data_IF_768688772802
#
_entry.id   IF_768688772802
#
_cell.length_a   1.000
_cell.length_b   1.000
_cell.length_c   1.000
_cell.angle_alpha   90.00
_cell.angle_beta   90.00
_cell.angle_gamma   90.00
#
_symmetry.space_group_name_H-M   'P 1'
#
loop_
_entity.id
_entity.type
_entity.pdbx_description
1 polymer ?
#
# COMPACT_ATOMS: atom_id res chain seq x y z
N UNK A 1 -27.82 3.26 20.89
CA UNK A 1 -27.56 3.43 19.77
C UNK A 1 -27.05 1.82 19.70
N UNK A 2 -26.98 0.99 19.14
CA UNK A 2 -26.81 -0.32 18.78
C UNK A 2 -25.14 -0.22 18.14
N UNK A 3 -24.02 -1.04 18.56
CA UNK A 3 -22.75 -1.08 17.96
C UNK A 3 -22.74 -1.47 17.10
N UNK A 4 -21.64 -0.75 16.02
CA UNK A 4 -21.79 -1.63 14.37
C UNK A 4 -20.57 -2.06 14.62
N UNK A 5 -20.71 -3.42 14.13
CA UNK A 5 -19.76 -4.30 13.99
C UNK A 5 -18.58 -3.95 12.65
N UNK A 6 -17.28 -3.81 12.68
CA UNK A 6 -16.51 -3.68 10.94
C UNK A 6 -15.44 -4.33 11.32
N UNK A 7 -15.46 -5.57 10.57
CA UNK A 7 -14.20 -6.79 10.30
C UNK A 7 -13.45 -6.17 9.17
N UNK A 8 -11.79 -6.00 9.22
CA UNK A 8 -11.31 -6.24 8.27
C UNK A 8 -10.86 -7.62 8.04
N UNK A 9 -11.62 -8.67 7.08
CA UNK A 9 -10.22 -10.13 6.55
C UNK A 9 -9.25 -9.38 6.03
N UNK A 10 -8.16 -10.16 6.34
CA UNK A 10 -6.72 -9.34 5.92
C UNK A 10 -5.72 -10.78 5.69
N UNK A 11 -5.74 -10.97 4.49
CA UNK A 11 -4.69 -11.72 3.74
C UNK A 11 -3.54 -12.25 4.74
N UNK A 12 -3.03 -11.12 5.58
CA UNK A 12 -1.55 -10.75 6.44
C UNK A 12 -1.61 -11.91 7.38
N UNK A 13 -1.15 -11.78 8.35
CA UNK A 13 -0.77 -12.68 9.28
C UNK A 13 -1.66 -12.49 10.76
N UNK A 14 -2.43 -13.72 11.28
CA UNK A 14 -3.14 -13.59 12.40
C UNK A 14 -2.59 -13.13 13.77
N UNK A 15 -0.88 -13.15 13.66
CA UNK A 15 -0.53 -12.46 14.86
C UNK A 15 -0.62 -11.18 15.16
N UNK A 16 -1.54 -10.47 13.94
CA UNK A 16 -1.36 -9.49 13.96
C UNK A 16 -3.18 -8.64 14.26
N UNK A 17 -3.88 -9.99 14.58
CA UNK A 17 -5.27 -10.07 14.83
C UNK A 17 -5.48 -9.03 16.22
N UNK A 18 -6.54 -7.86 16.12
CA UNK A 18 -6.66 -7.03 17.41
C UNK A 18 -8.47 -6.69 16.70
N UNK A 19 -8.95 -6.05 18.47
CA UNK A 19 -10.20 -5.68 18.58
C UNK A 19 -9.40 -4.16 18.75
N UNK A 20 -10.44 -2.98 18.45
CA UNK A 20 -10.42 -1.93 19.21
C UNK A 20 -11.79 -1.60 19.16
N UNK A 21 -12.20 -1.07 20.34
CA UNK A 21 -13.94 -0.25 20.49
C UNK A 21 -13.28 1.24 19.84
N UNK A 22 -14.34 2.07 19.27
CA UNK A 22 -13.88 3.42 19.33
C UNK A 22 -15.35 4.28 19.09
N UNK A 23 -15.51 5.39 18.82
CA UNK A 23 -16.45 6.50 18.47
C UNK A 23 -16.00 7.05 17.39
N UNK A 24 -16.86 7.21 16.15
CA UNK A 24 -16.72 7.79 14.75
C UNK A 24 -17.74 8.57 14.37
N UNK A 25 -18.34 9.86 14.29
CA UNK A 25 -19.29 10.40 13.81
C UNK A 25 -20.44 10.48 14.89
N UNK A 26 -20.10 10.25 16.15
CA UNK A 26 -21.44 9.54 17.15
C UNK A 26 -21.92 8.47 17.43
N UNK A 27 -20.95 7.56 16.49
CA UNK A 27 -21.51 6.38 16.46
C UNK A 27 -20.45 5.11 17.41
N UNK A 28 -20.99 4.36 17.93
CA UNK A 28 -19.95 3.49 18.74
C UNK A 28 -19.78 2.28 17.71
N UNK A 29 -18.30 2.03 17.30
CA UNK A 29 -17.96 1.07 16.22
C UNK A 29 -16.67 -0.04 16.88
N UNK A 30 -17.05 -1.19 17.24
CA UNK A 30 -16.34 -1.78 17.00
C UNK A 30 -15.55 -2.71 15.86
N UNK A 31 -14.12 -2.02 15.75
CA UNK A 31 -13.45 -2.87 14.78
C UNK A 31 -12.50 -3.81 14.99
N UNK A 32 -13.05 -4.86 14.16
CA UNK A 32 -11.88 -6.38 14.52
C UNK A 32 -10.90 -6.50 13.24
N UNK A 33 -9.66 -7.23 13.25
CA UNK A 33 -8.76 -7.38 12.72
C UNK A 33 -8.32 -8.52 12.40
N UNK A 34 -8.90 -9.77 11.43
CA UNK A 34 -8.67 -10.93 11.31
C UNK A 34 -7.82 -11.16 9.99
N UNK A 35 -6.44 -12.18 10.52
CA UNK A 35 -5.42 -12.44 9.52
C UNK A 35 -5.89 -13.68 8.80
N UNK A 36 -5.75 -13.74 7.79
CA UNK A 36 -5.70 -15.25 7.21
C UNK A 36 -4.41 -16.29 6.75
N UNK A 37 -3.32 -15.73 7.21
CA UNK A 37 -2.00 -15.73 6.74
C UNK A 37 -1.49 -16.38 5.51
N UNK A 38 -2.24 -15.21 4.87
CA UNK A 38 -2.34 -15.52 3.44
C UNK A 38 -3.00 -16.98 2.56
N UNK A 39 -3.93 -17.22 3.45
CA UNK A 39 -4.92 -18.65 2.84
C UNK A 39 -6.28 -17.59 2.49
N UNK A 40 -6.44 -17.72 0.93
CA UNK A 40 -7.49 -17.20 0.18
C UNK A 40 -8.58 -17.91 0.33
N UNK A 41 -8.85 -18.76 0.71
CA UNK A 41 -10.33 -19.62 0.92
C UNK A 41 -10.73 -19.64 2.31
N UNK A 42 -9.87 -19.33 3.34
CA UNK A 42 -10.38 -19.06 4.76
C UNK A 42 -11.30 -17.61 4.57
N UNK A 43 -9.64 -16.39 4.08
CA UNK A 43 -10.56 -15.06 3.91
C UNK A 43 -12.08 -15.43 3.21
N UNK A 44 -12.27 -16.30 1.84
CA UNK A 44 -14.06 -16.43 1.11
C UNK A 44 -14.70 -17.10 2.17
N UNK A 45 -14.21 -17.80 3.17
CA UNK A 45 -15.07 -18.33 4.03
C UNK A 45 -15.50 -17.62 5.34
N UNK A 46 -14.72 -17.08 5.77
CA UNK A 46 -14.87 -15.53 6.96
C UNK A 46 -15.72 -14.63 6.23
N UNK A 47 -15.39 -14.36 4.77
CA UNK A 47 -16.57 -13.09 4.67
C UNK A 47 -17.83 -13.60 4.34
N UNK A 48 -17.75 -14.87 3.86
CA UNK A 48 -18.94 -15.61 3.73
C UNK A 48 -20.12 -15.60 5.27
N UNK A 49 -19.26 -16.24 6.11
CA UNK A 49 -19.64 -16.42 7.46
C UNK A 49 -20.59 -15.42 8.11
N UNK A 50 -19.92 -14.25 7.74
CA UNK A 50 -19.78 -12.95 8.49
C UNK A 50 -21.16 -11.88 7.31
N UNK A 51 -21.31 -12.53 6.14
CA UNK A 51 -21.87 -11.74 5.15
C UNK A 51 -23.14 -11.33 5.94
N UNK A 52 -23.75 -10.13 5.91
CA UNK A 52 -25.27 -9.80 6.85
C UNK A 52 -25.42 -9.59 8.51
N UNK A 53 -23.80 -9.96 8.93
CA UNK A 53 -23.82 -9.64 10.27
C UNK A 53 -23.00 -8.59 10.86
N UNK A 54 -22.55 -8.24 9.72
CA UNK A 54 -21.45 -7.38 10.68
C UNK A 54 -21.63 -5.75 9.42
N UNK A 55 -21.32 -4.58 9.12
CA UNK A 55 -22.15 -3.33 8.99
C UNK A 55 -21.06 -3.24 7.82
N UNK A 56 -19.77 -3.74 8.13
CA UNK A 56 -19.06 -3.19 6.48
C UNK A 56 -17.87 -3.99 6.80
N UNK A 57 -17.37 -4.63 5.70
CA UNK A 57 -15.94 -5.32 5.54
C UNK A 57 -14.75 -4.47 5.24
N UNK A 58 -13.59 -4.79 5.85
CA UNK A 58 -12.23 -4.41 5.23
C UNK A 58 -11.69 -5.52 4.69
N UNK A 59 -11.37 -5.07 3.62
CA UNK A 59 -10.28 -5.66 2.83
C UNK A 59 -8.85 -5.52 3.30
N UNK A 60 -8.09 -6.47 3.80
CA UNK A 60 -6.82 -5.85 4.43
C UNK A 60 -5.98 -6.92 3.84
N UNK A 61 -4.47 -6.24 3.61
CA UNK A 61 -3.30 -7.12 3.22
C UNK A 61 -3.24 -7.08 1.82
N UNK A 62 -4.03 -7.04 0.72
CA UNK A 62 -4.31 -6.29 -0.47
C UNK A 62 -5.03 -5.56 -0.95
N UNK A 63 -4.59 -4.57 -2.02
CA UNK A 63 -5.84 -3.61 -2.42
C UNK A 63 -6.70 -3.88 -3.13
N UNK A 64 -7.83 -3.59 -3.78
CA UNK A 64 -8.85 -3.58 -4.82
C UNK A 64 -8.49 -3.55 -5.61
N UNK A 65 -7.93 -1.98 -5.89
CA UNK A 65 -7.24 -1.68 -6.96
C UNK A 65 -5.86 -1.06 -6.98
N UNK A 66 -5.31 -0.93 -7.98
CA UNK A 66 -4.32 0.35 -7.93
C UNK A 66 -4.61 1.40 -8.89
N UNK A 67 -3.89 2.33 -9.08
CA UNK A 67 -3.98 3.92 -9.48
C UNK A 67 -2.61 3.93 -10.08
N UNK A 68 -3.25 4.48 -11.52
CA UNK A 68 -2.57 5.29 -11.88
C UNK A 68 -3.31 6.44 -13.03
N UNK A 69 -3.21 7.74 -12.79
CA UNK A 69 -3.53 8.98 -13.65
C UNK A 69 -5.39 8.99 -12.89
N UNK A 70 -5.85 8.89 -13.65
CA UNK A 70 -7.47 8.50 -13.88
C UNK A 70 -7.87 7.28 -13.56
N UNK A 71 -7.07 6.60 -13.94
CA UNK A 71 -7.29 5.30 -13.79
C UNK A 71 -7.01 4.58 -12.64
N UNK A 72 -8.40 3.22 -12.37
CA UNK A 72 -8.21 2.31 -11.42
C UNK A 72 -7.95 0.88 -12.23
N UNK A 73 -7.42 0.34 -11.65
CA UNK A 73 -7.17 -1.20 -12.33
C UNK A 73 -7.74 -2.17 -11.30
N UNK A 74 -8.10 -2.87 -11.53
CA UNK A 74 -8.89 -3.97 -10.60
C UNK A 74 -8.56 -5.03 -10.49
N UNK A 75 -7.68 -5.47 -9.06
CA UNK A 75 -6.40 -6.98 -8.97
C UNK A 75 -7.67 -8.22 -8.82
N UNK A 76 -7.59 -8.66 -10.25
CA UNK A 76 -8.50 -10.27 -10.41
C UNK A 76 -8.86 -10.99 -9.11
N UNK A 77 -7.62 -11.15 -7.98
CA UNK A 77 -7.98 -12.01 -7.33
C UNK A 77 -8.02 -11.48 -5.92
N UNK A 78 -7.94 -10.58 -5.47
CA UNK A 78 -8.86 -9.55 -4.45
C UNK A 78 -10.35 -9.09 -5.06
N UNK A 79 -10.66 -9.14 -6.31
CA UNK A 79 -12.54 -9.36 -6.55
C UNK A 79 -12.54 -10.20 -6.16
N UNK A 80 -12.00 -10.97 -6.39
CA UNK A 80 -12.57 -12.81 -6.56
C UNK A 80 -12.68 -13.23 -4.57
N UNK A 81 -12.16 -12.26 -3.56
CA UNK A 81 -12.46 -12.23 -2.65
C UNK A 81 -13.96 -11.01 -2.23
N UNK A 82 -13.66 -10.61 -2.61
CA UNK A 82 -14.70 -9.13 -2.41
C UNK A 82 -16.16 -9.58 -2.48
N UNK A 83 -16.48 -10.35 -3.69
CA UNK A 83 -17.25 -11.22 -4.46
C UNK A 83 -17.83 -12.04 -3.24
N UNK A 84 -17.53 -12.55 -2.54
CA UNK A 84 -18.06 -13.27 -1.53
C UNK A 84 -18.82 -12.55 -0.34
N UNK A 85 -18.33 -11.16 -0.58
CA UNK A 85 -19.67 -10.17 0.43
C UNK A 85 -20.68 -9.93 -0.77
N UNK A 86 -21.93 -10.29 -0.25
CA UNK A 86 -23.26 -10.24 -1.04
C UNK A 86 -24.03 -8.98 -1.09
N UNK A 87 -24.43 -9.21 0.83
CA UNK A 87 -25.03 -8.41 1.41
C UNK A 87 -24.23 -7.23 1.67
N UNK A 88 -23.34 -7.38 2.65
CA UNK A 88 -22.51 -6.27 3.42
C UNK A 88 -21.64 -5.66 2.59
N UNK A 89 -20.76 -4.38 2.91
CA UNK A 89 -20.52 -3.18 1.66
C UNK A 89 -18.95 -4.33 1.94
N UNK A 90 -17.81 -4.12 1.10
CA UNK A 90 -16.74 -4.33 1.27
C UNK A 90 -15.61 -3.24 0.40
N UNK A 91 -15.05 -2.44 1.36
CA UNK A 91 -14.02 -1.71 0.80
C UNK A 91 -12.55 -1.85 1.24
N UNK A 92 -11.57 -1.35 0.60
CA UNK A 92 -10.08 -1.59 0.99
C UNK A 92 -9.62 -0.48 1.67
N UNK A 93 -10.00 0.69 1.84
CA UNK A 93 -9.33 1.92 2.38
C UNK A 93 -8.86 2.67 1.55
N UNK A 94 -8.94 2.47 0.13
CA UNK A 94 -7.80 3.29 -0.75
C UNK A 94 -8.28 4.64 -0.91
N UNK A 95 -9.69 4.74 -0.81
CA UNK A 95 -10.18 6.38 -0.55
C UNK A 95 -9.69 7.66 0.66
N UNK A 96 -9.43 6.19 2.19
CA UNK A 96 -8.67 6.82 3.55
C UNK A 96 -7.18 7.34 2.42
N UNK A 97 -6.45 5.83 2.45
CA UNK A 97 -5.29 6.12 1.71
C UNK A 97 -5.14 7.22 0.70
N UNK A 98 -5.75 7.46 -0.15
CA UNK A 98 -5.24 8.80 -1.20
C UNK A 98 -5.22 10.19 -0.53
N UNK A 99 -6.18 10.21 0.20
CA UNK A 99 -6.59 11.36 1.01
C UNK A 99 -5.75 11.45 1.79
N UNK A 100 -5.33 10.50 2.80
CA UNK A 100 -4.06 11.56 3.79
C UNK A 100 -2.39 11.11 3.23
N UNK A 101 -2.04 10.35 2.61
CA UNK A 101 -1.41 10.30 1.34
C UNK A 101 -1.00 11.83 1.00
N UNK A 102 -1.90 12.49 0.52
CA UNK A 102 -1.47 13.48 -0.18
C UNK A 102 -1.38 14.48 1.01
N UNK A 103 -2.10 14.81 2.29
CA UNK A 103 -2.34 15.66 3.03
C UNK A 103 -1.19 15.81 3.95
N UNK A 104 -0.39 14.13 4.17
CA UNK A 104 0.74 13.92 4.76
C UNK A 104 1.94 15.22 3.99
N UNK A 105 2.25 14.44 2.79
CA UNK A 105 3.05 14.86 1.73
C UNK A 105 3.01 16.72 2.04
N UNK A 106 1.87 17.68 1.63
CA UNK A 106 1.68 18.93 1.92
C UNK A 106 2.03 19.66 3.45
N UNK A 107 1.95 18.48 4.32
CA UNK A 107 2.09 18.87 5.74
C UNK A 107 3.64 18.86 5.94
N UNK A 108 4.48 17.65 5.68
CA UNK A 108 5.94 17.57 5.26
C UNK A 108 6.17 19.13 4.69
N UNK A 109 6.11 19.11 3.39
CA UNK A 109 6.50 20.54 2.98
C UNK A 109 6.03 21.92 3.63
N UNK A 110 4.81 22.00 3.91
CA UNK A 110 4.33 23.57 4.27
C UNK A 110 4.47 23.53 5.48
N UNK A 111 4.22 22.55 6.10
CA UNK A 111 4.54 22.72 8.11
C UNK A 111 5.71 22.04 8.74
N UNK A 112 5.74 20.64 8.25
CA UNK A 112 7.08 20.27 8.85
C UNK A 112 8.28 20.56 8.38
N UNK A 113 8.80 21.86 7.19
CA UNK A 113 9.55 22.66 6.99
C UNK A 113 10.51 21.52 6.04
N UNK A 114 10.37 20.69 5.66
CA UNK A 114 10.74 19.35 4.97
C UNK A 114 10.89 19.41 3.40
N UNK A 115 11.75 20.28 2.68
CA UNK A 115 11.82 20.60 1.11
C UNK A 115 11.86 19.56 0.20
N UNK A 116 10.84 19.29 0.03
CA UNK A 116 10.82 18.33 -1.30
C UNK A 116 11.29 19.09 -2.53
N UNK A 117 11.06 19.99 -2.96
CA UNK A 117 11.25 20.82 -4.53
C UNK A 117 12.83 20.73 -4.92
N UNK A 118 13.36 19.76 -5.82
CA UNK A 118 14.39 19.61 -6.42
C UNK A 118 14.97 18.26 -5.40
N UNK A 119 14.31 18.01 -4.71
CA UNK A 119 14.78 17.04 -4.22
C UNK A 119 14.81 15.35 -4.88
N UNK A 120 16.20 14.33 -4.97
CA UNK A 120 15.83 13.21 -5.92
C UNK A 120 15.14 12.38 -4.67
N UNK A 121 13.77 12.11 -5.43
CA UNK A 121 13.17 10.90 -4.54
C UNK A 121 12.81 9.19 -5.16
N UNK A 122 13.20 8.58 -4.32
CA UNK A 122 13.18 7.30 -4.88
C UNK A 122 11.38 6.54 -4.79
N UNK A 123 10.42 6.69 -5.35
CA UNK A 123 8.92 5.95 -4.85
C UNK A 123 8.54 4.62 -5.77
N UNK A 124 9.32 3.80 -4.80
CA UNK A 124 9.41 2.45 -4.96
C UNK A 124 8.17 1.35 -5.81
N UNK A 125 7.16 2.15 -5.43
CA UNK A 125 5.85 1.62 -6.16
C UNK A 125 4.94 2.78 -5.57
N UNK A 126 4.76 3.45 -6.72
CA UNK A 126 3.60 4.59 -6.98
C UNK A 126 2.39 4.35 -7.62
N UNK A 127 1.88 2.93 -7.59
CA UNK A 127 0.76 2.93 -8.39
C UNK A 127 0.01 2.34 -6.94
N UNK A 128 0.52 1.64 -6.04
CA UNK A 128 0.02 1.73 -4.77
C UNK A 128 0.00 2.62 -3.65
N UNK A 129 0.81 3.55 -3.71
CA UNK A 129 0.92 4.99 -3.07
C UNK A 129 0.46 6.36 -3.88
N UNK A 130 -0.50 5.93 -5.12
CA UNK A 130 -0.24 6.99 -6.28
C UNK A 130 -0.89 8.65 -5.11
N UNK A 131 -1.51 8.63 -4.41
CA UNK A 131 -1.60 10.29 -3.55
C UNK A 131 -0.53 10.76 -2.80
N UNK A 132 0.42 9.45 -2.98
CA UNK A 132 2.05 10.37 -2.69
C UNK A 132 2.62 10.50 -3.24
N UNK A 133 2.33 9.21 -4.81
CA UNK A 133 2.95 10.11 -5.84
C UNK A 133 3.10 11.27 -6.58
N UNK A 134 1.70 11.45 -6.52
CA UNK A 134 1.16 13.07 -7.18
C UNK A 134 1.67 14.13 -6.42
N UNK A 135 1.84 14.12 -4.71
CA UNK A 135 2.01 15.04 -4.03
C UNK A 135 3.50 15.53 -4.38
N UNK A 136 4.06 14.53 -4.29
CA UNK A 136 5.46 14.24 -4.41
C UNK A 136 5.81 15.67 -5.73
N UNK A 137 5.36 14.82 -7.10
CA UNK A 137 5.39 15.63 -7.79
C UNK A 137 5.01 17.15 -8.13
N UNK A 138 3.47 17.41 -7.78
CA UNK A 138 3.57 18.50 -7.20
C UNK A 138 4.04 19.55 -6.46
N UNK A 139 5.08 19.15 -5.44
CA UNK A 139 6.06 19.51 -4.55
C UNK A 139 6.56 20.24 -5.37
N UNK A 140 7.32 19.33 -6.63
CA UNK A 140 8.33 19.51 -7.38
C UNK A 140 9.78 18.85 -6.88
N UNK A 141 9.18 17.60 -6.54
CA UNK A 141 10.87 16.69 -6.03
C UNK A 141 11.35 15.95 -7.94
N UNK A 142 12.55 15.54 -7.91
CA UNK A 142 12.54 14.92 -8.88
C UNK A 142 12.72 13.59 -8.43
N UNK A 143 11.47 13.02 -8.96
CA UNK A 143 11.07 11.19 -8.49
C UNK A 143 10.52 10.45 -9.66
N UNK A 144 11.93 9.11 -9.27
CA UNK A 144 11.82 8.24 -9.77
C UNK A 144 10.86 7.46 -9.47
N UNK A 145 9.97 7.17 -10.55
CA UNK A 145 8.76 6.00 -9.91
C UNK A 145 9.81 4.63 -10.45
N UNK A 146 9.63 3.55 -9.29
CA UNK A 146 10.56 2.21 -8.63
C UNK A 146 9.21 1.15 -9.82
N UNK A 147 8.14 1.67 -10.07
CA UNK A 147 6.98 0.53 -10.25
C UNK A 147 7.50 -0.90 -11.38
N UNK A 148 8.49 -0.26 -12.26
CA UNK A 148 9.09 -1.35 -13.41
C UNK A 148 10.21 -1.86 -12.59
N UNK A 149 11.06 -1.70 -11.86
CA UNK A 149 12.12 -1.61 -11.31
C UNK A 149 12.03 -3.07 -10.20
N UNK A 150 11.12 -2.91 -9.26
CA UNK A 150 11.03 -3.13 -7.72
C UNK A 150 9.53 -4.12 -8.10
N UNK A 151 8.66 -3.99 -8.72
CA UNK A 151 7.51 -4.54 -9.38
C UNK A 151 7.43 -5.36 -10.29
N UNK A 152 7.84 -5.43 -11.12
CA UNK A 152 7.92 -5.80 -12.19
C UNK A 152 9.60 -6.52 -12.96
N UNK A 153 9.84 -6.27 -12.65
CA UNK A 153 11.93 -6.35 -12.47
C UNK A 153 12.60 -6.08 -13.96
N UNK A 154 11.80 -5.07 -14.14
CA UNK A 154 12.22 -4.46 -15.37
C UNK A 154 13.39 -3.16 -15.32
N UNK A 155 14.31 -3.64 -15.71
CA UNK A 155 15.45 -2.17 -15.40
C UNK A 155 15.50 -0.49 -15.57
N UNK A 156 14.52 -0.26 -16.10
CA UNK A 156 14.26 1.52 -16.73
C UNK A 156 12.91 1.89 -15.50
N UNK A 157 13.81 2.62 -14.76
CA UNK A 157 13.04 3.39 -13.70
C UNK A 157 11.99 4.44 -15.13
N UNK A 158 10.47 5.03 -14.64
CA UNK A 158 9.98 5.88 -15.02
C UNK A 158 10.10 7.46 -14.15
N UNK A 159 10.43 8.27 -14.66
CA UNK A 159 10.66 9.46 -14.38
C UNK A 159 9.63 10.97 -14.73
N UNK A 160 8.15 10.48 -14.82
CA UNK A 160 7.08 11.21 -14.44
C UNK A 160 5.66 10.42 -14.26
N UNK A 161 5.01 11.10 -13.72
CA UNK A 161 3.65 10.11 -13.63
C UNK A 161 2.46 9.83 -14.61
N UNK A 162 3.08 10.90 -16.14
CA UNK A 162 2.90 10.75 -17.51
C UNK A 162 3.22 9.50 -17.94
N UNK A 163 4.73 9.15 -17.98
CA UNK A 163 5.03 7.94 -18.38
C UNK A 163 4.44 6.70 -17.47
N UNK A 164 4.55 7.12 -16.00
CA UNK A 164 3.95 5.93 -15.64
C UNK A 164 2.44 5.48 -16.10
N UNK A 165 1.57 6.50 -15.91
CA UNK A 165 0.26 6.20 -16.87
C UNK A 165 0.09 5.86 -18.09
N UNK A 166 0.84 5.95 -18.69
CA UNK A 166 1.08 4.98 -20.17
C UNK A 166 1.79 4.07 -19.76
N UNK A 167 2.24 3.67 -19.24
CA UNK A 167 2.75 2.17 -19.08
C UNK A 167 1.86 1.52 -18.47
N UNK A 168 1.47 2.21 -17.32
CA UNK A 168 0.10 0.76 -16.66
C UNK A 168 -1.35 1.08 -17.73
N UNK A 169 -0.91 1.69 -18.54
CA UNK A 169 -2.52 1.59 -19.83
C UNK A 169 -2.19 0.18 -20.11
N UNK A 170 -0.87 0.24 -20.79
CA UNK A 170 -0.44 -1.07 -21.53
C UNK A 170 -0.23 -2.30 -20.79
N UNK A 171 0.30 -2.33 -19.33
CA UNK A 171 1.05 -3.57 -18.53
C UNK A 171 -0.53 -3.75 -17.13
N UNK A 172 -0.94 -2.79 -16.68
CA UNK A 172 -1.31 -3.19 -15.61
C UNK A 172 -2.76 -4.46 -16.04
N UNK A 173 -3.39 -4.43 -17.04
CA UNK A 173 -4.93 -4.51 -17.49
C UNK A 173 -3.85 -6.77 -17.95
N UNK A 174 -3.32 -6.88 -17.86
CA UNK A 174 -1.90 -8.13 -17.72
C UNK A 174 -1.98 -8.29 -16.53
N UNK A 175 -1.04 -7.60 -15.77
CA UNK A 175 -0.43 -7.64 -14.22
C UNK A 175 -1.49 -7.54 -13.26
N UNK A 176 -2.83 -6.93 -13.45
CA UNK A 176 -3.94 -7.11 -12.23
C UNK A 176 -3.84 -8.39 -12.28
N UNK A 177 -4.46 -9.19 -13.19
CA UNK A 177 -4.63 -10.83 -13.65
C UNK A 177 -3.78 -11.95 -13.54
N UNK A 178 -2.10 -11.22 -13.14
CA UNK A 178 -1.34 -12.20 -12.55
C UNK A 178 -2.07 -12.29 -10.74
N UNK A 179 -1.32 -13.55 -10.30
CA UNK A 179 -1.21 -14.49 -8.61
C UNK A 179 -1.07 -13.41 -8.49
N UNK A 180 -1.73 -13.02 -6.75
CA UNK A 180 -1.31 -11.73 -5.99
C UNK A 180 0.36 -12.11 -5.09
N UNK A 181 0.46 -13.22 -5.49
CA UNK A 181 1.87 -13.85 -4.97
C UNK A 181 3.35 -13.01 -5.45
N UNK A 182 3.04 -12.99 -6.77
CA UNK A 182 3.68 -12.22 -7.82
C UNK A 182 4.11 -10.64 -7.80
N UNK A 183 3.12 -10.23 -6.96
CA UNK A 183 2.05 -8.00 -7.31
C UNK A 183 3.16 -7.71 -6.06
N UNK A 184 2.70 -8.54 -4.74
CA UNK A 184 2.66 -8.10 -3.43
C UNK A 184 4.05 -9.06 -2.88
N UNK A 185 4.18 -8.86 -1.72
CA UNK A 185 5.23 -9.23 -0.41
C UNK A 185 4.47 -9.89 0.31
N UNK A 186 3.86 -10.98 0.66
CA UNK A 186 2.75 -11.68 1.74
C UNK A 186 3.30 -12.93 2.33
N UNK A 187 3.14 -12.82 3.28
CA UNK A 187 3.60 -13.81 3.84
C UNK A 187 4.85 -14.09 4.54
N UNK A 188 5.55 -14.86 4.57
CA UNK A 188 7.45 -15.03 5.14
C UNK A 188 7.82 -14.38 4.13
N UNK A 189 7.66 -14.39 2.95
CA UNK A 189 8.47 -13.07 1.80
C UNK A 189 8.54 -11.67 2.21
N UNK A 190 7.83 -11.35 3.27
CA UNK A 190 8.15 -9.93 4.08
C UNK A 190 9.00 -10.14 5.01
N UNK A 191 10.10 -11.30 5.15
CA UNK A 191 11.07 -10.75 5.98
C UNK A 191 12.44 -11.02 5.11
N UNK A 192 12.30 -11.40 3.58
CA UNK A 192 13.22 -11.82 2.62
C UNK A 192 13.36 -10.05 2.16
N UNK A 193 14.72 -10.14 2.37
CA UNK A 193 15.33 -8.89 2.25
C UNK A 193 16.17 -9.42 0.55
N UNK A 194 16.35 -8.50 -0.61
CA UNK A 194 17.00 -8.67 -1.79
C UNK A 194 17.23 -7.60 -1.73
N UNK A 195 18.63 -6.69 -2.56
CA UNK A 195 19.00 -5.93 -2.25
C UNK A 195 19.30 -5.39 -3.86
N UNK A 196 18.47 -5.48 -4.80
CA UNK A 196 18.52 -5.55 -5.98
C UNK A 196 18.42 -4.10 -6.56
N UNK A 197 19.14 -3.37 -7.00
CA UNK A 197 18.89 -2.26 -7.72
C UNK A 197 18.99 -0.89 -6.89
N UNK A 198 20.21 -1.09 -5.70
CA UNK A 198 20.46 -0.69 -4.92
C UNK A 198 20.94 0.90 -5.35
N UNK A 199 21.29 0.99 -6.49
CA UNK A 199 21.93 2.00 -6.75
C UNK A 199 20.94 3.62 -6.36
N UNK A 200 19.56 3.23 -7.30
CA UNK A 200 18.29 3.94 -7.08
C UNK A 200 18.11 4.44 -5.32
N UNK A 201 18.53 3.61 -4.38
CA UNK A 201 18.18 3.90 -3.54
C UNK A 201 19.93 5.11 -2.48
N UNK A 202 20.91 4.74 -3.07
CA UNK A 202 21.84 5.43 -2.88
C UNK A 202 21.98 6.82 -3.45
N UNK A 203 21.19 7.38 -4.54
CA UNK A 203 21.21 8.32 -6.04
C UNK A 203 19.46 9.18 -5.20
N UNK A 204 19.00 8.92 -4.31
CA UNK A 204 17.97 9.11 -3.60
C UNK A 204 18.06 9.94 -2.15
N UNK A 205 17.78 11.00 -2.30
CA UNK A 205 17.13 11.70 -0.58
C UNK A 205 16.24 11.32 0.30
N UNK A 206 15.42 11.13 -0.42
CA UNK A 206 14.23 10.52 -0.16
C UNK A 206 14.13 9.07 -0.58
N UNK A 207 13.20 8.22 0.23
CA UNK A 207 12.73 7.00 -0.03
C UNK A 207 11.49 7.07 0.24
N UNK A 208 10.33 6.55 -0.42
CA UNK A 208 9.14 6.72 -0.38
C UNK A 208 8.18 5.95 -0.77
N UNK A 209 7.02 4.97 -0.16
CA UNK A 209 6.45 3.96 -0.41
C UNK A 209 6.19 2.86 0.47
N UNK A 210 5.30 1.82 0.18
CA UNK A 210 5.10 0.94 1.20
C UNK A 210 6.27 0.56 1.99
N UNK A 211 6.38 0.33 3.27
CA UNK A 211 7.61 -0.09 3.87
C UNK A 211 7.41 -1.67 3.63
N UNK A 212 6.81 -2.65 3.26
CA UNK A 212 7.24 -4.02 2.69
C UNK A 212 8.08 -4.17 1.19
N UNK A 213 7.93 -2.70 0.62
CA UNK A 213 8.31 -2.53 -0.86
C UNK A 213 9.68 -2.08 -0.64
N UNK A 214 9.87 -1.22 0.48
CA UNK A 214 11.11 -0.50 0.91
C UNK A 214 11.93 -1.73 1.36
N UNK A 215 11.86 -2.30 2.42
CA UNK A 215 12.05 -3.25 2.90
C UNK A 215 12.56 -4.33 1.99
N UNK A 216 11.81 -5.04 0.91
CA UNK A 216 11.85 -5.68 0.29
C UNK A 216 13.81 -5.61 -0.56
N UNK A 217 14.01 -4.66 -1.10
CA UNK A 217 15.12 -4.05 -1.86
C UNK A 217 16.17 -3.59 -1.11
N UNK A 218 16.05 -3.17 0.40
CA UNK A 218 16.57 -2.56 1.34
C UNK A 218 18.23 -2.69 1.00
N UNK A 219 19.08 -2.24 0.85
CA UNK A 219 20.55 -2.07 1.00
C UNK A 219 21.05 -1.86 2.28
N UNK A 220 21.99 -2.24 2.83
CA UNK A 220 22.66 -2.45 4.01
C UNK A 220 22.90 -1.45 4.89
N UNK A 221 22.71 0.00 4.30
CA UNK A 221 23.06 1.30 5.27
C UNK A 221 22.33 1.83 4.27
N UNK A 222 21.91 3.37 4.57
CA UNK A 222 21.17 4.36 4.28
C UNK A 222 21.36 5.25 4.90
N UNK A 223 22.71 5.72 5.05
CA UNK A 223 23.14 6.81 5.59
C UNK A 223 22.72 7.91 5.14
N UNK A 224 22.28 8.75 5.89
CA UNK A 224 21.40 10.41 5.81
C UNK A 224 20.16 10.36 4.99
N UNK A 225 19.66 9.63 4.10
CA UNK A 225 18.64 9.20 3.47
C UNK A 225 17.07 9.71 4.66
N UNK A 226 16.40 10.04 4.43
CA UNK A 226 14.59 10.37 4.66
C UNK A 226 14.31 9.30 4.01
N UNK A 227 13.47 9.22 4.97
CA UNK A 227 12.63 7.95 4.40
C UNK A 227 10.95 8.30 4.87
N UNK A 228 9.91 8.22 3.65
CA UNK A 228 8.89 8.52 3.88
C UNK A 228 7.95 7.17 3.76
N UNK A 229 7.27 6.22 4.67
CA UNK A 229 6.55 5.16 4.63
C UNK A 229 5.43 5.19 5.52
N UNK A 230 4.98 4.10 6.02
CA UNK A 230 4.10 3.56 6.40
C UNK A 230 4.03 2.26 7.19
N UNK A 231 3.04 1.78 8.23
CA UNK A 231 3.20 0.76 8.77
C UNK A 231 3.87 0.38 9.11
N UNK A 232 5.22 0.77 9.95
CA UNK A 232 6.24 0.45 10.44
C UNK A 232 6.14 0.25 12.29
N UNK A 233 6.51 -0.83 12.60
CA UNK A 233 6.97 -1.04 13.92
C UNK A 233 8.37 -0.60 14.47
N UNK A 234 8.50 -0.25 15.82
CA UNK A 234 9.72 -0.24 16.74
C UNK A 234 10.93 -0.97 15.79
N UNK A 235 10.73 -2.12 15.78
CA UNK A 235 11.64 -3.46 15.07
C UNK A 235 12.10 -2.55 13.81
N UNK A 236 11.10 -2.12 12.85
CA UNK A 236 10.87 -1.94 11.59
C UNK A 236 11.87 0.08 11.44
N UNK A 237 11.59 0.58 12.76
CA UNK A 237 12.91 1.70 13.05
C UNK A 237 14.19 1.32 12.74
N UNK A 238 14.38 0.73 13.78
CA UNK A 238 15.48 0.16 14.64
C UNK A 238 16.13 -0.76 12.60
N UNK A 239 16.06 -1.20 12.38
CA UNK A 239 16.56 -1.90 10.99
C UNK A 239 16.94 -0.62 10.08
N UNK A 240 16.23 0.52 10.18
CA UNK A 240 16.20 1.73 9.33
C UNK A 240 17.49 2.48 9.69
N UNK A 241 17.64 2.73 10.75
CA UNK A 241 19.00 3.47 11.61
C UNK A 241 20.28 2.72 11.34
#
# INVERSE_FOLDING_TARGET
>A
MMMKRIVSVSLGSSKRDSKVETEILGQKILIERIGTDGNREKAIQLIKELDGKVAAFGLGGTDLYVQAGNRRYLIREAAGIAKAAVQTPIVDGSGLKNTLERKVINYLWEQAGINLKGKKVLMVCAMDRFGMAESLEAAGADVTYGDLVFVLGLPFPLKSLKALDRVARLLAPIVCQLPFKYLYPTGDKQDEIKPKNSHYYYEADIIAGDFHYVKKFLPDSLPGKTIITNTVTKGDVAMLQ
#
